data_IF_119445947206
#
_entry.id   IF_119445947206
#
_cell.length_a   1.000
_cell.length_b   1.000
_cell.length_c   1.000
_cell.angle_alpha   90.00
_cell.angle_beta   90.00
_cell.angle_gamma   90.00
#
_symmetry.space_group_name_H-M   'P 1'
#
loop_
_entity.id
_entity.type
_entity.pdbx_description
1 polymer ?
#
# COMPACT_ATOMS: atom_id res chain seq x y z
N UNK A 1 38.57 62.08 -10.20
CA UNK A 1 37.97 60.90 -10.58
C UNK A 1 38.22 59.68 -9.99
N UNK A 2 37.49 58.83 -8.77
CA UNK A 2 37.44 57.98 -8.37
C UNK A 2 36.28 57.33 -7.51
N UNK A 3 35.27 57.54 -8.84
CA UNK A 3 33.49 57.29 -8.00
C UNK A 3 33.06 56.40 -8.84
N UNK A 4 33.25 56.23 -10.19
CA UNK A 4 32.27 55.47 -11.33
C UNK A 4 32.54 53.80 -11.40
N UNK A 5 33.49 53.27 -10.56
CA UNK A 5 33.55 52.00 -10.29
C UNK A 5 32.97 51.06 -9.62
N UNK A 6 32.66 51.46 -8.40
CA UNK A 6 32.15 50.68 -7.22
C UNK A 6 30.74 50.26 -7.28
N UNK A 7 29.71 51.03 -8.38
CA UNK A 7 28.11 50.78 -8.02
C UNK A 7 28.58 49.33 -9.00
N UNK A 8 28.81 48.79 -9.17
CA UNK A 8 28.68 47.96 -10.39
C UNK A 8 28.93 46.94 -9.72
N UNK A 9 30.06 46.60 -8.86
CA UNK A 9 30.81 45.46 -8.10
C UNK A 9 29.50 45.48 -6.87
N UNK A 10 28.95 46.69 -6.18
CA UNK A 10 28.14 46.79 -5.32
C UNK A 10 26.92 46.11 -5.64
N UNK A 11 26.38 45.76 -6.51
CA UNK A 11 25.02 45.38 -7.24
C UNK A 11 25.08 43.74 -7.41
N UNK A 12 26.66 43.64 -7.94
CA UNK A 12 26.82 42.22 -7.64
C UNK A 12 26.98 41.68 -6.39
N UNK A 13 27.66 42.15 -5.48
CA UNK A 13 27.70 41.69 -4.23
C UNK A 13 26.28 41.58 -3.55
N UNK A 14 25.84 42.77 -3.61
CA UNK A 14 24.13 42.76 -2.79
C UNK A 14 23.59 41.56 -3.54
N UNK A 15 23.52 41.25 -5.34
CA UNK A 15 22.93 40.09 -5.53
C UNK A 15 22.68 38.92 -4.81
N UNK A 16 24.26 38.53 -5.01
CA UNK A 16 24.96 37.29 -4.00
C UNK A 16 24.58 37.25 -2.84
N UNK A 17 24.43 37.95 -1.98
CA UNK A 17 24.10 38.33 -0.49
C UNK A 17 23.07 38.46 -0.62
N UNK A 18 21.80 38.25 -1.05
CA UNK A 18 20.36 38.47 -1.42
C UNK A 18 20.18 36.66 -1.93
N UNK A 19 20.84 36.05 -2.66
CA UNK A 19 20.53 34.93 -3.04
C UNK A 19 21.05 33.87 -1.95
N UNK A 20 22.24 34.29 -1.49
CA UNK A 20 22.32 33.56 -0.70
C UNK A 20 22.14 33.44 1.03
N UNK A 21 21.37 34.68 1.52
CA UNK A 21 20.66 35.03 2.45
C UNK A 21 21.63 35.61 3.35
N UNK A 22 23.58 35.89 2.94
CA UNK A 22 24.38 36.00 4.19
C UNK A 22 24.26 37.80 4.59
N UNK A 23 23.41 38.32 4.74
CA UNK A 23 22.63 39.74 5.46
C UNK A 23 22.38 39.15 6.50
N UNK A 24 21.41 38.21 6.81
CA UNK A 24 20.67 37.32 8.05
C UNK A 24 21.03 36.68 8.29
N UNK A 25 21.24 36.67 9.69
CA UNK A 25 22.21 35.59 10.96
C UNK A 25 21.21 34.20 10.37
N UNK A 26 20.71 34.01 9.65
CA UNK A 26 20.21 32.45 9.65
C UNK A 26 21.26 30.97 9.01
N UNK A 27 21.72 30.36 9.84
CA UNK A 27 21.96 29.15 10.09
C UNK A 27 21.38 28.18 9.03
N UNK A 28 21.85 28.09 8.02
CA UNK A 28 21.46 27.35 7.06
C UNK A 28 21.72 26.58 7.20
N UNK A 29 21.31 24.86 7.98
CA UNK A 29 21.52 23.82 8.37
C UNK A 29 21.17 22.75 7.42
N UNK A 30 21.81 21.97 7.10
CA UNK A 30 21.73 20.69 6.01
C UNK A 30 20.57 20.06 6.39
N UNK A 31 19.75 19.31 5.77
CA UNK A 31 19.18 18.12 6.34
C UNK A 31 19.82 16.85 7.39
N UNK A 32 20.73 16.68 6.68
CA UNK A 32 21.48 16.02 7.13
C UNK A 32 21.55 16.45 9.23
N UNK A 33 22.28 17.55 8.96
CA UNK A 33 22.60 18.12 10.48
C UNK A 33 21.33 18.45 11.24
N UNK A 34 19.99 18.86 10.84
CA UNK A 34 18.95 18.50 11.39
C UNK A 34 18.60 17.07 12.17
N UNK A 35 18.62 15.97 11.25
CA UNK A 35 18.26 14.81 11.52
C UNK A 35 19.42 14.36 12.64
N UNK A 36 20.37 14.36 12.60
CA UNK A 36 21.51 14.27 13.59
C UNK A 36 21.48 15.10 14.88
N UNK A 37 20.83 16.27 14.75
CA UNK A 37 20.33 17.26 16.05
C UNK A 37 18.94 16.65 16.71
N UNK A 38 18.38 15.83 15.89
CA UNK A 38 17.02 15.73 16.33
C UNK A 38 17.53 14.22 17.16
N UNK A 39 17.89 13.29 16.64
CA UNK A 39 18.40 11.78 16.95
C UNK A 39 18.65 12.07 18.00
N UNK A 40 20.30 13.07 17.93
CA UNK A 40 20.88 13.52 19.66
C UNK A 40 19.99 14.18 20.88
N UNK A 41 18.97 15.19 20.84
CA UNK A 41 17.97 15.30 21.40
C UNK A 41 16.70 14.64 21.42
N UNK A 42 16.68 13.46 21.13
CA UNK A 42 15.20 12.41 21.13
C UNK A 42 15.46 11.02 21.64
N UNK A 43 17.37 11.30 21.87
CA UNK A 43 17.52 9.25 22.48
C UNK A 43 17.80 8.41 21.62
N UNK A 44 18.18 9.14 20.08
CA UNK A 44 17.97 8.40 19.20
C UNK A 44 16.89 7.57 18.34
N UNK A 45 16.04 8.74 18.40
CA UNK A 45 14.27 8.57 17.48
C UNK A 45 14.60 8.36 16.32
N UNK A 46 13.86 7.56 15.69
CA UNK A 46 14.04 7.63 13.86
C UNK A 46 13.31 8.94 13.45
N UNK A 47 13.81 9.78 12.63
CA UNK A 47 13.84 10.82 11.97
C UNK A 47 12.41 10.26 11.48
N UNK A 48 12.52 9.35 10.53
CA UNK A 48 11.96 9.25 9.46
C UNK A 48 10.27 7.99 9.76
N UNK A 49 9.27 8.41 10.38
CA UNK A 49 8.43 7.74 10.94
C UNK A 49 7.36 7.13 9.18
N UNK A 50 7.52 5.62 9.55
CA UNK A 50 6.79 5.17 9.24
C UNK A 50 5.32 5.69 8.96
N UNK A 51 4.49 5.43 7.80
CA UNK A 51 3.11 5.25 7.64
C UNK A 51 2.72 4.24 7.60
N UNK A 52 2.05 3.87 8.74
CA UNK A 52 1.31 2.23 8.66
C UNK A 52 0.61 2.05 8.21
N UNK A 53 -0.63 3.29 7.30
CA UNK A 53 -1.20 3.59 6.49
C UNK A 53 -0.71 3.00 4.82
N UNK A 54 0.20 3.70 4.44
CA UNK A 54 1.09 2.57 3.32
C UNK A 54 1.85 2.00 3.32
N UNK A 55 1.05 0.80 3.70
CA UNK A 55 1.85 -0.68 2.97
C UNK A 55 1.89 -1.02 1.99
N UNK A 56 3.13 -0.52 0.85
CA UNK A 56 3.66 -0.87 -0.69
C UNK A 56 3.60 -2.19 -0.57
N UNK A 57 4.31 -3.03 0.16
CA UNK A 57 4.45 -4.47 0.06
C UNK A 57 2.97 -4.41 -0.32
N UNK A 58 2.27 -4.83 1.23
CA UNK A 58 0.57 -5.57 0.93
C UNK A 58 -0.12 -5.13 -0.18
N UNK A 59 0.28 -3.56 -0.90
CA UNK A 59 -0.57 -3.60 -2.08
C UNK A 59 -0.01 -4.32 -3.47
N UNK A 60 1.30 -4.33 -3.59
CA UNK A 60 1.61 -5.04 -4.90
C UNK A 60 1.49 -6.55 -4.42
N UNK A 61 1.62 -7.15 -3.19
CA UNK A 61 1.61 -8.67 -2.89
C UNK A 61 0.09 -9.24 -2.62
N UNK A 62 -0.51 -8.30 -2.61
CA UNK A 62 -2.12 -8.82 -2.17
C UNK A 62 -2.77 -9.23 -3.97
N UNK A 63 -2.55 -8.56 -4.70
CA UNK A 63 -2.82 -9.09 -6.13
C UNK A 63 -2.08 -9.90 -6.95
N UNK A 64 -1.03 -10.54 -6.58
CA UNK A 64 -0.19 -11.27 -6.92
C UNK A 64 -0.83 -12.43 -6.33
N UNK A 65 -0.79 -12.39 -4.75
CA UNK A 65 -1.22 -13.77 -4.00
C UNK A 65 -2.94 -13.78 -4.26
N UNK A 66 -3.63 -13.30 -4.33
CA UNK A 66 -5.09 -13.56 -5.35
C UNK A 66 -5.28 -13.84 -6.66
N UNK A 67 -3.99 -13.79 -7.33
CA UNK A 67 -3.92 -14.29 -8.57
C UNK A 67 -4.17 -15.90 -8.40
N UNK A 68 -2.62 -16.13 -8.04
CA UNK A 68 -2.19 -17.29 -8.01
C UNK A 68 -3.04 -17.97 -7.33
N UNK A 69 -3.52 -17.67 -6.70
CA UNK A 69 -4.97 -18.60 -5.62
C UNK A 69 -5.91 -19.02 -6.81
N UNK A 70 -6.80 -17.87 -7.71
CA UNK A 70 -7.46 -17.75 -8.61
C UNK A 70 -7.28 -19.04 -9.69
N UNK A 71 -5.94 -18.84 -10.02
CA UNK A 71 -5.28 -19.97 -10.87
C UNK A 71 -5.32 -21.23 -10.45
N UNK A 72 -5.39 -21.38 -9.39
CA UNK A 72 -5.37 -23.23 -8.79
C UNK A 72 -6.98 -23.39 -8.82
N UNK A 73 -7.80 -22.22 -8.73
CA UNK A 73 -9.39 -23.10 -9.20
C UNK A 73 -10.29 -23.29 -10.57
N UNK A 74 -10.76 -24.14 -10.32
CA UNK A 74 -11.74 -24.33 -11.58
C UNK A 74 -12.37 -23.10 -12.30
N UNK A 75 -12.92 -23.38 -13.72
CA UNK A 75 -13.18 -22.10 -14.22
C UNK A 75 -14.45 -21.89 -13.44
N UNK A 76 -15.54 -23.01 -13.75
CA UNK A 76 -16.68 -22.90 -12.39
C UNK A 76 -16.52 -22.46 -11.73
N UNK A 77 -15.38 -22.70 -10.51
CA UNK A 77 -15.39 -22.57 -9.05
C UNK A 77 -14.66 -20.70 -9.02
N UNK A 78 -14.43 -20.22 -10.51
CA UNK A 78 -13.89 -18.56 -10.57
C UNK A 78 -15.39 -17.93 -10.57
N UNK A 79 -15.66 -19.06 -11.83
CA UNK A 79 -17.20 -17.81 -11.84
C UNK A 79 -17.98 -18.07 -10.80
N UNK A 80 -18.30 -19.25 -9.82
CA UNK A 80 -19.21 -18.87 -8.85
C UNK A 80 -18.59 -17.84 -7.81
N UNK A 81 -17.74 -17.48 -7.88
CA UNK A 81 -16.76 -16.44 -6.78
C UNK A 81 -17.25 -15.00 -7.28
N UNK A 82 -17.39 -15.42 -8.71
CA UNK A 82 -17.59 -13.96 -9.67
C UNK A 82 -18.69 -13.51 -9.35
N UNK A 83 -20.09 -14.04 -9.39
CA UNK A 83 -21.32 -14.27 -9.28
C UNK A 83 -21.60 -14.02 -7.94
N UNK A 84 -20.86 -14.37 -6.65
CA UNK A 84 -21.36 -14.22 -5.13
C UNK A 84 -20.67 -13.08 -4.90
N UNK A 85 -19.94 -12.24 -5.70
CA UNK A 85 -19.17 -10.68 -5.61
C UNK A 85 -20.34 -9.76 -6.05
N UNK A 86 -21.22 -9.95 -6.80
CA UNK A 86 -22.18 -9.70 -7.71
C UNK A 86 -23.11 -9.73 -6.57
N UNK A 87 -23.40 -9.98 -5.68
CA UNK A 87 -24.58 -9.95 -5.02
C UNK A 87 -25.53 -11.13 -5.11
N UNK A 88 -25.47 -12.30 -6.30
CA UNK A 88 -26.33 -13.41 -6.95
C UNK A 88 -26.21 -14.60 -5.88
N UNK A 89 -27.70 -14.67 -5.32
CA UNK A 89 -28.18 -15.89 -5.14
C UNK A 89 -27.72 -17.04 -5.23
N UNK A 90 -27.92 -18.55 -4.00
CA UNK A 90 -27.17 -19.84 -4.83
C UNK A 90 -28.06 -20.40 -5.86
N UNK A 91 -29.34 -19.96 -5.69
CA UNK A 91 -30.25 -20.11 -6.73
C UNK A 91 -30.18 -20.24 -8.15
N UNK A 92 -29.95 -18.70 -7.95
CA UNK A 92 -29.75 -18.34 -9.67
C UNK A 92 -28.34 -18.90 -10.42
N UNK A 93 -27.29 -18.55 -9.33
CA UNK A 93 -25.89 -19.15 -9.49
C UNK A 93 -25.89 -20.81 -10.27
N UNK A 94 -26.78 -21.50 -9.20
CA UNK A 94 -27.60 -22.81 -9.88
C UNK A 94 -27.94 -23.61 -10.85
N UNK A 95 -29.21 -22.23 -11.41
CA UNK A 95 -29.56 -22.03 -13.03
C UNK A 95 -29.06 -21.67 -13.77
N UNK A 96 -27.59 -20.88 -13.54
CA UNK A 96 -27.28 -20.25 -14.73
C UNK A 96 -25.83 -21.38 -15.11
N UNK A 97 -25.91 -21.92 -14.30
CA UNK A 97 -24.51 -23.21 -14.04
C UNK A 97 -24.91 -24.47 -14.44
N UNK A 98 -26.09 -24.93 -14.44
CA UNK A 98 -26.95 -25.97 -14.61
C UNK A 98 -26.30 -26.74 -13.34
N UNK A 99 -26.65 -26.28 -12.18
CA UNK A 99 -26.45 -27.55 -11.15
C UNK A 99 -27.89 -27.37 -10.97
N UNK A 100 -28.54 -28.77 -10.26
CA UNK A 100 -29.59 -29.47 -10.06
C UNK A 100 -30.30 -28.85 -8.58
N UNK A 101 -29.07 -28.03 -7.87
CA UNK A 101 -29.43 -27.96 -6.82
C UNK A 101 -28.46 -26.39 -6.24
N UNK A 102 -29.04 -25.69 -5.26
CA UNK A 102 -28.01 -24.74 -4.56
C UNK A 102 -27.35 -25.60 -3.81
N UNK A 103 -27.75 -26.12 -3.41
CA UNK A 103 -26.61 -26.72 -2.16
C UNK A 103 -25.60 -27.27 -2.53
N UNK A 104 -25.31 -28.09 -3.81
CA UNK A 104 -24.10 -28.13 -4.91
C UNK A 104 -23.19 -27.42 -5.01
N UNK A 105 -23.68 -25.72 -5.15
CA UNK A 105 -22.64 -24.53 -5.03
C UNK A 105 -22.09 -24.06 -3.64
N UNK A 106 -22.89 -24.77 -3.12
CA UNK A 106 -22.80 -23.91 -1.52
C UNK A 106 -21.73 -25.16 -1.13
N UNK A 107 -21.53 -26.26 -1.49
CA UNK A 107 -20.52 -27.66 -1.05
C UNK A 107 -19.71 -26.69 -1.93
N UNK A 108 -19.21 -26.58 -3.36
CA UNK A 108 -18.37 -25.67 -4.54
C UNK A 108 -17.93 -24.69 -3.27
N UNK A 109 -18.65 -23.54 -2.73
CA UNK A 109 -17.83 -22.80 -1.93
C UNK A 109 -17.03 -23.12 -0.47
N UNK A 110 -17.52 -24.22 0.14
CA UNK A 110 -16.84 -24.75 0.79
C UNK A 110 -15.68 -25.36 0.46
N UNK A 111 -15.27 -26.29 -0.29
CA UNK A 111 -14.26 -26.57 -1.18
C UNK A 111 -13.40 -25.43 -1.40
N UNK A 112 -14.15 -24.52 -2.17
CA UNK A 112 -12.99 -23.65 -2.32
C UNK A 112 -11.93 -22.87 -0.97
N UNK A 113 -13.18 -22.72 -0.09
CA UNK A 113 -12.81 -22.28 1.43
C UNK A 113 -11.75 -23.03 1.56
N UNK A 114 -12.03 -24.19 2.01
CA UNK A 114 -10.57 -25.08 2.80
C UNK A 114 -9.32 -25.50 1.89
N UNK A 115 -9.72 -24.78 0.58
CA UNK A 115 -8.12 -25.07 -0.63
C UNK A 115 -7.68 -23.31 0.04
N UNK A 116 -8.37 -22.81 0.16
CA UNK A 116 -7.82 -21.06 0.30
C UNK A 116 -7.36 -21.43 1.63
N UNK A 117 -7.86 -22.15 2.90
CA UNK A 117 -7.19 -22.13 4.20
C UNK A 117 -6.07 -23.03 3.92
N UNK A 118 -5.94 -23.83 3.25
CA UNK A 118 -4.28 -24.37 2.77
C UNK A 118 -3.86 -23.83 2.59
N UNK A 119 -3.82 -22.87 1.04
CA UNK A 119 -2.98 -22.43 0.74
C UNK A 119 -2.25 -20.97 1.25
N UNK A 120 -3.49 -20.16 2.12
CA UNK A 120 -2.96 -18.65 3.04
C UNK A 120 -2.18 -19.92 4.09
N UNK A 121 -2.78 -21.11 5.01
CA UNK A 121 -1.38 -21.72 5.90
C UNK A 121 -2.53 -21.22 7.08
N UNK A 122 -3.77 -20.07 7.49
CA UNK A 122 -4.48 -19.57 8.19
C UNK A 122 -5.24 -20.56 8.31
N UNK A 123 -6.06 -20.66 9.87
CA UNK A 123 -7.70 -21.52 10.13
C UNK A 123 -8.71 -20.15 9.98
N UNK A 124 -9.29 -20.28 8.50
CA UNK A 124 -10.52 -19.50 8.83
C UNK A 124 -12.02 -20.05 8.97
N UNK A 125 -11.45 -21.65 9.43
CA UNK A 125 -12.72 -21.96 10.01
C UNK A 125 -13.76 -23.28 9.20
N UNK A 126 -13.10 -23.02 7.65
CA UNK A 126 -14.09 -24.00 7.15
C UNK A 126 -13.88 -25.06 7.30
N UNK A 127 -12.29 -25.57 7.79
CA UNK A 127 -12.02 -27.09 8.22
C UNK A 127 -13.28 -27.37 9.77
N UNK A 128 -13.66 -26.61 10.29
CA UNK A 128 -14.82 -27.23 10.91
C UNK A 128 -16.01 -27.63 10.31
N UNK A 129 -17.03 -28.36 10.91
CA UNK A 129 -18.07 -28.97 10.03
C UNK A 129 -19.25 -28.21 10.34
N UNK A 130 -19.44 -27.14 11.39
CA UNK A 130 -20.51 -26.75 10.82
C UNK A 130 -20.28 -25.09 10.89
N UNK A 131 -20.11 -24.68 9.54
CA UNK A 131 -20.58 -23.46 9.47
C UNK A 131 -21.65 -23.45 9.05
N UNK A 132 -22.68 -22.88 9.84
CA UNK A 132 -24.37 -22.17 10.14
C UNK A 132 -24.35 -21.21 10.52
#
# INVERSE_FOLDING_TARGET
MKILITERADKKIDFYRKWYHTRAKISVESLDELKDKYAENTDGMEWDIPDDSVNVEITVLEPIVVSKFLDTLSETDRKILTMRMDDVTLEKIAEELGFKTHSAIHKRIRKIGLAYEKFSGKDLGFSNKKII
#
